data_IF_500047469336
#
_entry.id   IF_500047469336
#
_cell.length_a   1.000
_cell.length_b   1.000
_cell.length_c   1.000
_cell.angle_alpha   90.00
_cell.angle_beta   90.00
_cell.angle_gamma   90.00
#
_symmetry.space_group_name_H-M   'P 1'
#
loop_
_entity.id
_entity.type
_entity.pdbx_description
1 polymer ?
#
# COMPACT_ATOMS: atom_id res chain seq x y z
N UNK A 1 -19.07 -23.37 -14.77
CA UNK A 1 -19.61 -21.77 -15.43
C UNK A 1 -18.55 -21.05 -15.86
N UNK A 2 -18.69 -20.50 -17.09
CA UNK A 2 -17.52 -19.78 -17.50
C UNK A 2 -18.17 -18.20 -16.92
N UNK A 3 -16.95 -17.34 -17.05
CA UNK A 3 -17.12 -15.77 -16.53
C UNK A 3 -18.14 -15.16 -17.64
N UNK A 4 -19.33 -14.59 -17.23
CA UNK A 4 -19.96 -13.74 -18.07
C UNK A 4 -19.23 -12.69 -19.01
N UNK A 5 -19.46 -12.29 -19.62
CA UNK A 5 -18.51 -11.05 -20.70
C UNK A 5 -19.49 -10.40 -20.06
N UNK A 6 -18.37 -8.81 -19.31
CA UNK A 6 -19.66 -7.87 -19.06
C UNK A 6 -20.27 -7.27 -20.02
N UNK A 7 -20.72 -6.53 -19.94
CA UNK A 7 -21.95 -5.59 -21.02
C UNK A 7 -21.21 -5.18 -21.64
N UNK A 8 -21.57 -4.89 -23.16
CA UNK A 8 -20.70 -4.56 -23.82
C UNK A 8 -21.86 -2.84 -23.95
N UNK A 9 -21.44 -1.96 -24.08
CA UNK A 9 -22.04 -0.54 -24.16
C UNK A 9 -22.41 -0.78 -25.62
N UNK A 10 -23.62 -0.44 -25.96
CA UNK A 10 -23.96 -0.16 -27.66
C UNK A 10 -22.92 0.91 -28.18
N UNK A 11 -22.44 0.33 -29.52
CA UNK A 11 -21.87 1.10 -30.01
C UNK A 11 -22.22 1.93 -30.99
N UNK A 12 -22.01 3.39 -30.93
CA UNK A 12 -22.34 4.11 -32.38
C UNK A 12 -22.01 3.62 -33.17
N UNK A 13 -22.98 3.59 -34.69
CA UNK A 13 -22.79 3.26 -36.18
C UNK A 13 -23.14 4.17 -36.88
N UNK A 14 -22.35 4.18 -38.09
CA UNK A 14 -22.71 4.86 -39.34
C UNK A 14 -22.51 6.67 -38.74
N UNK A 15 -23.43 7.12 -39.45
CA UNK A 15 -23.12 8.94 -39.21
C UNK A 15 -23.23 9.45 -37.61
N UNK A 16 -23.54 8.42 -36.58
CA UNK A 16 -23.31 8.88 -35.25
C UNK A 16 -22.23 8.79 -34.88
N UNK A 17 -21.46 7.69 -35.42
CA UNK A 17 -19.99 7.40 -35.27
C UNK A 17 -18.65 8.84 -35.53
N UNK A 18 -19.03 9.48 -37.18
CA UNK A 18 -18.61 10.22 -37.67
C UNK A 18 -18.80 11.57 -36.79
N UNK A 19 -19.85 11.93 -36.74
CA UNK A 19 -20.35 12.93 -35.92
C UNK A 19 -19.41 13.28 -34.48
N UNK A 20 -20.03 12.16 -33.84
CA UNK A 20 -18.84 12.01 -32.33
C UNK A 20 -17.35 12.12 -32.65
N UNK A 21 -16.78 11.45 -33.88
CA UNK A 21 -15.39 11.26 -33.70
C UNK A 21 -14.97 12.76 -34.16
N UNK A 22 -15.57 13.33 -35.29
CA UNK A 22 -15.40 14.77 -35.21
C UNK A 22 -15.28 15.85 -34.22
N UNK A 23 -16.45 15.67 -33.46
CA UNK A 23 -16.88 16.65 -32.56
C UNK A 23 -15.28 16.35 -31.60
N UNK A 24 -14.81 15.08 -31.15
CA UNK A 24 -14.00 14.54 -30.26
C UNK A 24 -12.43 15.56 -31.20
N UNK A 25 -12.39 15.10 -32.25
CA UNK A 25 -10.80 15.70 -32.76
C UNK A 25 -10.68 17.53 -32.95
N UNK A 26 -11.82 18.45 -32.76
CA UNK A 26 -12.55 19.09 -32.99
C UNK A 26 -11.92 20.12 -31.47
N UNK A 27 -13.11 19.30 -30.69
CA UNK A 27 -12.92 19.50 -29.07
C UNK A 27 -11.15 19.65 -28.76
N UNK A 28 -10.12 18.58 -29.09
CA UNK A 28 -8.92 18.26 -28.96
C UNK A 28 -8.34 19.14 -29.22
N UNK A 29 -8.40 19.29 -30.64
CA UNK A 29 -7.45 20.10 -31.70
C UNK A 29 -5.79 19.15 -31.52
N UNK A 30 -5.71 18.62 -31.48
CA UNK A 30 -4.62 16.90 -31.41
C UNK A 30 -4.99 16.51 -32.66
N UNK A 31 -3.75 15.85 -33.13
CA UNK A 31 -3.42 14.93 -34.09
C UNK A 31 -3.14 13.31 -33.66
N UNK A 32 -4.09 12.72 -33.33
CA UNK A 32 -4.03 11.18 -32.80
C UNK A 32 -4.52 9.70 -34.19
N UNK A 33 -3.86 8.84 -33.16
CA UNK A 33 -4.01 7.44 -33.95
C UNK A 33 -5.51 6.84 -33.75
N UNK A 34 -5.80 5.97 -34.94
CA UNK A 34 -7.25 5.53 -35.30
C UNK A 34 -7.17 4.43 -33.77
N UNK A 35 -5.80 3.73 -33.09
CA UNK A 35 -6.45 3.37 -31.85
C UNK A 35 -6.45 4.10 -30.84
N UNK A 36 -5.93 5.28 -30.33
CA UNK A 36 -6.22 5.82 -29.49
C UNK A 36 -7.42 7.22 -29.21
N UNK A 37 -7.78 6.99 -30.23
CA UNK A 37 -8.84 7.80 -31.12
C UNK A 37 -10.44 7.07 -29.97
N UNK A 38 -9.92 5.77 -30.88
CA UNK A 38 -11.38 4.58 -29.83
C UNK A 38 -11.29 4.33 -28.49
N UNK A 39 -9.75 4.32 -27.86
CA UNK A 39 -9.24 4.32 -26.68
C UNK A 39 -10.13 5.49 -25.72
N UNK A 40 -10.13 6.55 -26.47
CA UNK A 40 -10.00 7.94 -25.69
C UNK A 40 -11.80 8.22 -25.35
N UNK A 41 -12.78 7.73 -27.01
CA UNK A 41 -14.13 7.73 -26.96
C UNK A 41 -14.45 5.99 -25.68
N UNK A 42 -13.77 5.81 -25.22
CA UNK A 42 -14.42 4.55 -24.61
C UNK A 42 -14.74 3.48 -25.01
N UNK A 43 -13.98 3.12 -26.02
CA UNK A 43 -14.79 1.99 -26.74
C UNK A 43 -16.39 2.68 -27.30
N UNK A 44 -16.70 3.32 -27.40
CA UNK A 44 -18.44 3.76 -28.02
C UNK A 44 -18.39 3.97 -29.53
N UNK A 45 -17.32 3.67 -30.12
CA UNK A 45 -16.82 3.23 -31.39
C UNK A 45 -15.98 2.11 -31.08
N UNK A 46 -17.06 1.58 -32.33
CA UNK A 46 -16.28 -0.11 -32.84
C UNK A 46 -15.02 0.33 -33.40
N UNK A 47 -13.85 -0.44 -33.50
CA UNK A 47 -12.66 0.17 -34.38
C UNK A 47 -12.63 -0.23 -35.54
N UNK A 48 -14.22 -0.59 -36.51
CA UNK A 48 -14.05 -1.49 -37.76
C UNK A 48 -15.06 -0.14 -38.23
N UNK A 49 -15.38 0.44 -36.97
CA UNK A 49 -16.22 1.19 -37.39
C UNK A 49 -15.83 2.66 -37.43
N UNK A 50 -15.23 2.88 -36.47
CA UNK A 50 -14.27 4.05 -36.40
C UNK A 50 -13.11 3.87 -37.68
N UNK A 51 -12.62 3.56 -38.15
CA UNK A 51 -11.95 3.10 -39.38
C UNK A 51 -12.67 4.15 -40.87
N UNK A 52 -14.09 3.06 -40.60
CA UNK A 52 -14.55 3.52 -41.88
C UNK A 52 -15.11 4.96 -41.81
N UNK A 53 -15.91 5.30 -40.46
CA UNK A 53 -15.72 7.11 -40.17
C UNK A 53 -14.84 7.66 -40.51
N UNK A 54 -13.44 7.24 -39.96
CA UNK A 54 -12.91 8.19 -40.14
C UNK A 54 -12.10 7.96 -41.77
N UNK A 55 -12.02 7.33 -42.75
CA UNK A 55 -11.59 7.27 -44.10
C UNK A 55 -13.21 8.27 -44.51
N UNK A 56 -14.49 8.06 -44.69
CA UNK A 56 -15.16 8.98 -44.88
C UNK A 56 -15.10 10.67 -44.49
N UNK A 57 -14.96 10.49 -43.23
CA UNK A 57 -14.87 11.63 -42.63
C UNK A 57 -13.41 13.06 -43.47
N UNK A 58 -12.38 11.99 -43.74
CA UNK A 58 -11.14 12.47 -44.98
C UNK A 58 -11.17 12.10 -45.66
N UNK A 59 -12.36 11.35 -46.54
CA UNK A 59 -12.31 11.78 -47.91
C UNK A 59 -13.93 13.20 -48.29
N UNK A 60 -14.70 13.05 -47.10
CA UNK A 60 -15.59 14.50 -46.74
C UNK A 60 -14.79 15.78 -46.79
N UNK A 61 -13.12 15.90 -46.56
CA UNK A 61 -12.31 17.02 -46.52
C UNK A 61 -12.64 17.74 -45.20
N UNK A 62 -13.54 17.08 -44.42
CA UNK A 62 -13.59 17.46 -42.72
C UNK A 62 -12.75 17.39 -41.81
N UNK A 63 -11.78 16.33 -42.00
CA UNK A 63 -10.22 15.96 -41.42
C UNK A 63 -8.89 15.83 -42.36
N UNK A 64 -8.29 16.21 -41.73
CA UNK A 64 -6.68 16.12 -42.14
C UNK A 64 -6.32 14.75 -41.91
N UNK A 65 -5.53 14.21 -42.74
CA UNK A 65 -4.87 13.05 -42.11
C UNK A 65 -3.61 12.53 -42.85
N UNK A 66 -3.09 12.10 -42.60
CA UNK A 66 -1.61 11.85 -42.99
C UNK A 66 -0.85 10.52 -42.15
N UNK A 67 -0.41 9.48 -43.51
CA UNK A 67 0.14 8.47 -43.54
C UNK A 67 1.81 8.35 -42.82
N UNK A 68 1.92 8.04 -42.15
CA UNK A 68 3.53 7.39 -41.18
C UNK A 68 3.59 6.23 -41.64
N UNK A 69 4.39 5.71 -42.15
CA UNK A 69 4.79 4.52 -42.73
C UNK A 69 3.10 3.44 -42.51
N UNK A 70 3.15 2.64 -41.73
CA UNK A 70 1.95 1.43 -41.09
C UNK A 70 0.73 2.27 -40.10
N UNK A 71 0.99 4.23 -39.69
CA UNK A 71 0.42 4.36 -39.30
C UNK A 71 -0.73 5.76 -39.63
N UNK A 72 -1.75 5.88 -39.18
CA UNK A 72 -2.48 6.93 -40.40
C UNK A 72 -2.68 7.78 -39.13
N UNK A 73 -2.04 9.30 -39.28
CA UNK A 73 -2.59 10.01 -38.13
C UNK A 73 -3.81 10.88 -38.81
N UNK A 74 -4.83 11.30 -37.61
CA UNK A 74 -5.70 12.17 -38.17
C UNK A 74 -5.94 13.53 -37.37
N UNK A 75 -6.34 14.56 -37.61
CA UNK A 75 -6.68 15.52 -36.90
C UNK A 75 -7.87 16.17 -37.89
N UNK A 76 -8.26 17.59 -37.01
CA UNK A 76 -9.50 18.32 -37.01
C UNK A 76 -8.55 19.30 -38.52
N UNK A 77 -9.37 19.85 -39.02
CA UNK A 77 -8.56 20.88 -39.91
C UNK A 77 -8.85 21.94 -39.43
N UNK A 78 -7.63 23.08 -39.90
CA UNK A 78 -7.37 24.19 -39.34
C UNK A 78 -8.72 24.96 -39.16
N UNK A 79 -9.11 25.35 -38.59
CA UNK A 79 -10.30 26.63 -38.15
C UNK A 79 -9.76 27.83 -37.82
N UNK A 80 -10.13 28.62 -38.10
CA UNK A 80 -9.93 30.25 -37.69
C UNK A 80 -10.71 30.29 -35.96
N UNK A 81 -10.01 30.68 -35.28
CA UNK A 81 -10.25 30.39 -34.20
C UNK A 81 -10.68 32.37 -34.05
N UNK A 82 -11.70 32.27 -33.66
CA UNK A 82 -13.25 32.71 -33.63
C UNK A 82 -13.43 32.66 -31.63
N UNK A 83 -12.96 34.40 -31.14
CA UNK A 83 -13.41 34.37 -29.84
C UNK A 83 -14.39 34.13 -29.48
N UNK A 84 -15.25 33.63 -28.68
CA UNK A 84 -16.39 33.58 -28.25
C UNK A 84 -17.38 34.89 -28.38
N UNK A 85 -18.30 35.38 -28.63
CA UNK A 85 -19.15 36.88 -28.85
C UNK A 85 -19.21 37.49 -26.82
N UNK A 86 -18.28 38.49 -27.24
CA UNK A 86 -18.41 38.99 -25.45
C UNK A 86 -17.18 39.02 -24.62
N UNK A 87 -15.96 37.92 -25.52
CA UNK A 87 -14.70 37.91 -24.61
C UNK A 87 -13.87 38.91 -25.33
N UNK A 88 -13.15 40.05 -24.82
CA UNK A 88 -11.85 40.85 -25.05
C UNK A 88 -10.79 40.14 -24.84
N UNK A 89 -10.23 39.87 -26.12
CA UNK A 89 -9.09 39.48 -26.40
C UNK A 89 -7.92 40.05 -25.70
N UNK A 90 -8.01 41.47 -25.14
CA UNK A 90 -7.13 42.00 -24.22
C UNK A 90 -6.67 41.80 -22.70
N UNK A 91 -8.22 40.66 -22.52
CA UNK A 91 -7.80 40.51 -21.18
C UNK A 91 -7.15 39.15 -20.77
N UNK A 92 -6.96 38.70 -21.99
CA UNK A 92 -6.01 37.03 -22.03
C UNK A 92 -4.78 37.65 -22.39
N UNK A 93 -3.43 38.66 -21.86
CA UNK A 93 -2.78 38.72 -22.14
C UNK A 93 -1.61 37.81 -20.95
N UNK A 94 -0.80 37.09 -21.89
CA UNK A 94 0.60 36.67 -20.91
C UNK A 94 0.90 37.02 -19.90
N UNK A 95 0.27 38.53 -19.36
CA UNK A 95 0.54 39.12 -17.83
C UNK A 95 -0.25 38.63 -17.13
N UNK A 96 -1.64 38.81 -17.61
CA UNK A 96 -2.88 38.22 -16.94
C UNK A 96 -3.26 36.70 -16.80
N UNK A 97 -1.94 36.12 -17.54
CA UNK A 97 -1.90 34.26 -17.37
C UNK A 97 -1.10 34.09 -15.90
N UNK A 98 0.26 34.95 -16.05
CA UNK A 98 1.15 35.25 -14.97
C UNK A 98 0.19 34.77 -13.65
N UNK A 99 -0.63 36.63 -13.62
CA UNK A 99 -0.94 36.57 -12.70
C UNK A 99 -1.95 35.64 -11.87
N UNK A 100 -2.79 35.45 -12.73
CA UNK A 100 -3.51 34.12 -12.34
C UNK A 100 -2.86 33.00 -12.01
N UNK A 101 -1.97 32.37 -12.14
CA UNK A 101 -1.00 31.72 -12.24
C UNK A 101 -0.43 31.99 -10.88
N UNK A 102 0.08 32.79 -10.43
CA UNK A 102 0.78 33.73 -9.21
C UNK A 102 -0.71 33.32 -7.93
N UNK A 103 -2.01 34.10 -8.16
CA UNK A 103 -3.30 33.70 -7.39
C UNK A 103 -3.41 32.39 -7.48
N UNK A 104 -3.44 31.56 -8.24
CA UNK A 104 -3.45 29.85 -8.02
C UNK A 104 -3.03 29.41 -6.84
N UNK A 105 -1.26 29.40 -6.95
CA UNK A 105 -0.38 28.84 -6.32
C UNK A 105 -0.58 29.32 -5.08
N UNK A 106 -1.26 30.76 -5.00
CA UNK A 106 -1.63 31.12 -3.26
C UNK A 106 -2.15 30.69 -2.88
N UNK A 107 -3.51 30.53 -3.46
CA UNK A 107 -4.67 29.93 -3.10
C UNK A 107 -4.58 28.37 -2.58
N UNK A 108 -3.74 27.92 -3.92
CA UNK A 108 -3.21 26.25 -3.56
C UNK A 108 -2.17 26.14 -2.05
N UNK A 109 -1.67 26.93 -1.53
CA UNK A 109 -1.29 26.89 -0.36
C UNK A 109 -1.64 27.38 0.98
N UNK A 110 -2.52 27.97 0.43
CA UNK A 110 -3.66 28.82 1.85
C UNK A 110 -4.46 27.35 2.09
N UNK A 111 -4.80 26.41 0.99
CA UNK A 111 -5.75 25.53 0.84
C UNK A 111 -5.08 24.45 1.53
N UNK A 112 -3.88 24.57 1.25
CA UNK A 112 -2.76 23.14 1.76
C UNK A 112 -2.81 23.23 3.69
N UNK A 113 -2.49 24.75 4.31
CA UNK A 113 -2.24 24.91 5.16
C UNK A 113 -3.59 24.94 6.18
N UNK A 114 -4.39 25.14 5.12
CA UNK A 114 -6.00 25.28 5.98
C UNK A 114 -6.10 23.52 5.91
N UNK A 115 -6.02 22.63 5.37
CA UNK A 115 -6.05 21.32 5.14
C UNK A 115 -4.74 20.54 6.40
N UNK A 116 -4.15 21.25 6.28
CA UNK A 116 -3.38 20.42 7.61
C UNK A 116 -3.60 20.73 8.79
N UNK A 117 -4.13 22.22 9.15
CA UNK A 117 -5.11 22.50 10.07
C UNK A 117 -6.22 21.55 10.71
N UNK A 118 -6.80 21.58 9.47
CA UNK A 118 -7.97 20.50 9.79
C UNK A 118 -7.59 19.09 10.17
N UNK A 119 -6.75 18.74 9.47
CA UNK A 119 -6.14 17.32 9.50
C UNK A 119 -5.68 16.91 11.04
N UNK A 120 -5.29 18.07 11.72
CA UNK A 120 -4.13 18.24 13.00
C UNK A 120 -5.58 18.08 13.98
N UNK A 121 -6.73 19.05 14.11
CA UNK A 121 -7.89 19.27 14.93
C UNK A 121 -8.60 17.73 14.52
N UNK A 122 -8.61 17.45 13.63
CA UNK A 122 -9.58 16.14 13.35
C UNK A 122 -9.02 14.74 13.45
N UNK A 123 -7.81 14.88 14.16
CA UNK A 123 -7.04 13.64 15.03
C UNK A 123 -7.26 14.11 16.37
N UNK A 124 -7.86 15.23 17.01
CA UNK A 124 -8.43 15.00 18.18
C UNK A 124 -9.78 14.76 18.30
N UNK A 125 -9.52 13.54 19.35
CA UNK A 125 -11.16 12.87 19.98
C UNK A 125 -11.84 14.00 20.23
N UNK A 126 -13.18 14.31 20.17
CA UNK A 126 -14.14 15.13 20.13
C UNK A 126 -14.30 15.29 21.46
N UNK A 127 -14.70 16.57 21.77
CA UNK A 127 -14.45 16.89 23.41
C UNK A 127 -15.28 16.03 24.41
N UNK A 128 -16.76 14.99 24.41
CA UNK A 128 -17.49 13.99 24.91
C UNK A 128 -16.06 13.22 25.07
N UNK A 129 -15.79 12.13 24.02
CA UNK A 129 -14.80 10.85 24.41
C UNK A 129 -13.74 11.70 25.36
N UNK A 130 -13.30 12.52 24.98
CA UNK A 130 -12.00 13.61 26.19
C UNK A 130 -12.43 12.94 27.44
N UNK A 131 -13.69 13.85 27.44
CA UNK A 131 -14.16 13.21 29.10
C UNK A 131 -13.77 11.80 29.67
N UNK A 132 -14.64 10.98 29.01
CA UNK A 132 -14.39 9.76 29.01
C UNK A 132 -13.61 9.11 29.16
N UNK A 133 -12.43 9.58 28.70
CA UNK A 133 -11.17 8.75 28.24
C UNK A 133 -9.92 9.65 29.70
N UNK A 134 -10.96 10.70 30.24
CA UNK A 134 -9.99 11.08 31.51
C UNK A 134 -10.57 10.36 32.73
N UNK A 135 -11.92 10.00 32.78
CA UNK A 135 -12.56 9.63 33.72
C UNK A 135 -12.11 7.37 33.53
N UNK A 136 -11.99 7.57 32.82
CA UNK A 136 -11.43 5.84 32.36
C UNK A 136 -9.96 6.28 32.95
N UNK A 137 -8.77 6.87 33.10
CA UNK A 137 -7.76 6.71 32.72
C UNK A 137 -7.24 7.52 34.59
N UNK A 138 -8.32 8.23 35.12
CA UNK A 138 -8.47 8.08 36.19
C UNK A 138 -8.59 7.34 37.46
N UNK A 139 -9.58 5.91 37.16
CA UNK A 139 -9.71 5.28 37.79
C UNK A 139 -8.80 3.90 37.52
N UNK A 140 -8.13 4.09 36.00
CA UNK A 140 -7.06 3.05 35.65
C UNK A 140 -6.10 3.67 37.03
N UNK A 141 -5.76 4.74 36.89
CA UNK A 141 -4.52 5.58 38.09
C UNK A 141 -4.77 5.08 39.50
N UNK A 142 -5.97 4.98 40.10
CA UNK A 142 -6.51 4.63 41.10
C UNK A 142 -6.70 3.16 41.27
N UNK A 143 -6.95 2.15 40.36
CA UNK A 143 -6.46 1.15 40.97
C UNK A 143 -4.93 0.53 40.64
N UNK A 144 -4.24 0.98 39.88
CA UNK A 144 -3.17 0.79 40.10
C UNK A 144 -2.09 1.28 41.06
N UNK A 145 -2.65 2.75 41.79
CA UNK A 145 -2.09 2.94 43.01
C UNK A 145 -3.06 2.05 43.93
N UNK A 146 -3.99 1.66 44.17
CA UNK A 146 -4.12 0.69 45.13
C UNK A 146 -3.74 -0.63 44.67
N UNK A 147 -3.42 -1.44 43.78
CA UNK A 147 -2.47 -2.49 43.60
C UNK A 147 -1.21 -2.33 43.54
N UNK A 148 -0.28 -0.92 43.66
CA UNK A 148 1.33 -0.80 44.02
C UNK A 148 1.30 -0.94 45.93
N UNK A 149 0.13 0.28 46.21
CA UNK A 149 0.01 -0.05 47.99
C UNK A 149 0.15 -1.67 48.56
N UNK A 150 -0.65 -2.01 47.81
CA UNK A 150 -0.91 -3.37 48.14
C UNK A 150 0.23 -4.16 48.32
N UNK A 151 0.80 -4.02 46.49
CA UNK A 151 2.20 -4.90 46.67
C UNK A 151 3.19 -4.43 47.62
N UNK A 152 3.42 -3.14 47.68
CA UNK A 152 4.36 -2.66 48.84
C UNK A 152 4.11 -3.00 49.77
N UNK A 153 2.95 -2.73 50.74
CA UNK A 153 2.78 -3.09 51.61
C UNK A 153 3.06 -4.90 51.97
N UNK A 154 2.59 -5.56 51.22
CA UNK A 154 2.93 -7.28 51.14
C UNK A 154 4.29 -7.29 50.50
N UNK A 155 5.19 -6.16 50.36
CA UNK A 155 6.48 -6.54 49.91
C UNK A 155 7.75 -6.91 51.27
N UNK A 156 8.30 -7.60 51.24
CA UNK A 156 9.64 -8.01 52.64
C UNK A 156 10.89 -8.19 51.69
N UNK A 157 11.89 -7.10 52.03
CA UNK A 157 12.77 -6.51 51.51
C UNK A 157 14.01 -7.86 51.85
N UNK A 158 13.76 -9.01 52.64
CA UNK A 158 14.26 -9.87 52.73
C UNK A 158 14.34 -10.76 51.30
N UNK A 159 12.90 -10.84 50.78
CA UNK A 159 12.66 -11.88 49.50
C UNK A 159 13.34 -11.55 48.83
N UNK A 160 14.03 -10.26 47.98
CA UNK A 160 15.20 -10.06 46.83
C UNK A 160 16.76 -10.53 47.34
N UNK A 161 16.69 -10.46 48.12
CA UNK A 161 17.84 -10.92 48.76
C UNK A 161 18.15 -12.80 48.40
N UNK A 162 16.97 -13.58 48.68
CA UNK A 162 17.04 -14.85 49.36
C UNK A 162 16.55 -15.38 47.30
N UNK A 163 15.74 -14.47 46.43
CA UNK A 163 15.95 -14.73 45.07
C UNK A 163 17.14 -14.28 44.39
N UNK A 164 17.88 -13.58 45.01
CA UNK A 164 19.01 -13.24 44.23
C UNK A 164 20.60 -14.14 44.72
N UNK A 165 20.40 -14.85 45.90
CA UNK A 165 20.94 -16.25 46.08
C UNK A 165 20.38 -17.57 45.53
N UNK A 166 19.37 -17.96 45.24
CA UNK A 166 18.75 -18.92 44.63
C UNK A 166 19.28 -19.01 43.16
N UNK A 167 18.74 -17.76 42.48
CA UNK A 167 19.28 -17.64 41.26
C UNK A 167 21.06 -17.61 40.94
N UNK A 168 21.58 -17.30 41.76
CA UNK A 168 23.31 -17.15 41.90
C UNK A 168 23.45 -18.72 42.05
N UNK A 169 22.69 -19.67 42.65
CA UNK A 169 22.80 -21.33 42.63
C UNK A 169 22.44 -22.24 41.69
N UNK A 170 21.43 -21.89 41.26
CA UNK A 170 20.83 -22.40 40.20
C UNK A 170 21.68 -21.50 38.88
N UNK A 171 22.31 -21.03 38.36
CA UNK A 171 23.11 -20.75 37.83
C UNK A 171 24.20 -21.56 37.53
N UNK A 172 24.82 -21.51 38.81
CA UNK A 172 26.02 -22.84 39.41
C UNK A 172 25.58 -23.97 39.12
N UNK A 173 24.64 -24.85 39.64
CA UNK A 173 23.96 -26.06 39.30
C UNK A 173 23.82 -26.05 37.78
N UNK A 174 23.16 -25.10 36.90
CA UNK A 174 23.30 -25.70 35.62
C UNK A 174 24.34 -25.36 34.77
N UNK A 175 25.28 -24.65 34.99
CA UNK A 175 27.15 -25.01 35.19
C UNK A 175 27.79 -26.36 35.10
N UNK A 176 27.15 -26.70 36.37
CA UNK A 176 27.88 -28.62 36.57
C UNK A 176 26.82 -29.44 35.61
N UNK A 177 25.47 -29.43 35.59
CA UNK A 177 24.68 -29.84 35.00
C UNK A 177 25.22 -29.90 33.30
N UNK A 178 25.51 -29.10 32.91
CA UNK A 178 26.06 -29.00 31.61
C UNK A 178 27.06 -29.36 31.39
N UNK A 179 28.24 -29.37 32.08
CA UNK A 179 29.46 -29.72 32.65
C UNK A 179 29.62 -30.78 32.73
N UNK A 180 29.03 -31.73 33.29
CA UNK A 180 28.90 -33.01 33.38
C UNK A 180 27.71 -33.59 32.13
N UNK A 181 26.86 -32.99 31.56
CA UNK A 181 26.24 -33.75 30.06
C UNK A 181 27.30 -33.99 29.13
N UNK A 182 28.38 -32.69 28.89
CA UNK A 182 29.31 -32.76 28.51
C UNK A 182 30.20 -34.07 28.30
N UNK A 183 30.56 -33.93 29.57
CA UNK A 183 31.85 -35.54 29.91
C UNK A 183 30.94 -36.67 29.55
N UNK A 184 29.75 -36.55 30.21
CA UNK A 184 29.02 -38.31 29.61
C UNK A 184 28.92 -37.93 28.44
N UNK A 185 28.50 -37.36 27.22
CA UNK A 185 28.32 -37.31 25.77
C UNK A 185 29.51 -37.65 25.28
N UNK A 186 30.57 -37.03 25.53
CA UNK A 186 32.43 -37.32 25.19
C UNK A 186 32.78 -38.75 25.61
N UNK A 187 32.17 -39.13 27.10
CA UNK A 187 32.49 -40.68 26.85
C UNK A 187 31.68 -41.70 26.73
N UNK A 188 30.65 -40.94 26.08
CA UNK A 188 29.71 -42.24 25.42
C UNK A 188 30.31 -42.18 23.64
N UNK A 189 30.41 -40.39 23.64
CA UNK A 189 31.45 -40.63 21.72
C UNK A 189 32.33 -41.75 21.47
N UNK A 190 33.39 -41.47 22.71
CA UNK A 190 33.96 -42.41 23.20
C UNK A 190 33.85 -44.14 23.01
N UNK A 191 33.04 -44.78 23.73
CA UNK A 191 32.82 -45.64 23.70
C UNK A 191 31.86 -46.39 22.52
N UNK A 192 31.72 -45.27 21.86
CA UNK A 192 30.37 -45.30 20.52
C UNK A 192 32.10 -45.50 19.48
N UNK A 193 32.78 -45.08 19.50
CA UNK A 193 34.27 -45.10 18.32
C UNK A 193 35.08 -46.70 18.71
N UNK A 194 35.03 -46.80 20.13
CA UNK A 194 35.88 -48.30 20.41
C UNK A 194 35.32 -49.97 20.35
N UNK A 195 33.85 -49.57 20.74
CA UNK A 195 33.36 -50.59 21.00
C UNK A 195 32.45 -50.85 19.39
N UNK A 196 32.27 -49.82 18.97
CA UNK A 196 30.90 -49.89 17.75
C UNK A 196 29.61 -50.88 18.18
N UNK A 197 28.75 -50.76 18.97
CA UNK A 197 27.99 -51.35 19.34
C UNK A 197 26.73 -51.07 18.75
N UNK A 198 25.99 -52.01 17.95
CA UNK A 198 24.79 -51.86 17.39
C UNK A 198 24.09 -51.18 18.15
N UNK A 199 23.35 -51.17 19.48
CA UNK A 199 22.68 -50.51 19.88
C UNK A 199 23.51 -49.95 21.50
N UNK A 200 23.60 -48.55 21.78
CA UNK A 200 23.75 -48.06 22.60
C UNK A 200 23.32 -48.03 23.80
N UNK A 201 21.78 -48.52 23.77
CA UNK A 201 20.81 -48.80 25.22
C UNK A 201 21.24 -49.74 25.89
N UNK A 202 22.14 -50.82 25.55
CA UNK A 202 23.06 -51.80 26.25
C UNK A 202 23.79 -51.86 27.12
N UNK A 203 24.42 -50.78 26.92
CA UNK A 203 25.93 -50.13 28.07
C UNK A 203 25.16 -49.06 28.63
N UNK A 204 23.63 -48.57 28.96
CA UNK A 204 23.47 -47.78 29.98
C UNK A 204 22.08 -47.82 30.45
N UNK A 205 22.23 -48.30 31.77
CA UNK A 205 21.26 -48.79 33.04
C UNK A 205 20.75 -47.81 33.61
N UNK A 206 21.16 -46.24 33.41
CA UNK A 206 19.80 -45.62 33.22
C UNK A 206 20.02 -44.65 32.40
N UNK A 207 18.70 -44.36 31.72
CA UNK A 207 19.09 -42.63 30.52
C UNK A 207 18.65 -41.63 31.09
N UNK A 208 20.28 -41.23 31.59
CA UNK A 208 20.14 -39.84 31.97
C UNK A 208 19.20 -38.93 30.75
N UNK A 209 17.84 -38.57 30.22
CA UNK A 209 17.66 -37.77 29.83
C UNK A 209 18.40 -36.36 29.63
N UNK A 210 19.21 -35.86 28.92
CA UNK A 210 20.07 -34.82 28.90
C UNK A 210 19.48 -34.26 28.05
N UNK A 211 18.18 -33.46 29.04
CA UNK A 211 17.53 -32.70 27.78
C UNK A 211 17.67 -32.18 26.75
N UNK A 212 17.84 -32.73 25.68
CA UNK A 212 17.90 -32.22 24.19
C UNK A 212 15.95 -32.35 23.68
N UNK A 213 15.85 -31.49 23.28
CA UNK A 213 14.30 -31.26 22.84
C UNK A 213 13.77 -32.56 21.98
N UNK A 214 12.48 -33.15 21.63
CA UNK A 214 12.20 -34.23 21.09
C UNK A 214 12.65 -34.03 20.09
N UNK A 215 13.88 -34.68 18.93
CA UNK A 215 14.08 -35.08 17.89
C UNK A 215 15.50 -34.96 17.66
N UNK A 216 15.87 -36.39 18.27
CA UNK A 216 16.46 -37.40 18.03
C UNK A 216 16.39 -38.74 18.17
N UNK A 217 15.84 -39.48 16.97
CA UNK A 217 15.58 -40.64 16.47
C UNK A 217 16.69 -41.60 16.44
N UNK A 218 17.34 -42.34 17.54
CA UNK A 218 18.03 -42.92 16.55
C UNK A 218 17.36 -44.68 16.93
#
# INVERSE_FOLDING_TARGET
MGPKKGGKAAQAKGSEAEDLIEEYLVSQYKPFAINDIVQNLHNKVGKTAAIKALENLASAGRITTKSFGKIVIYACTEQDLVLPEGVDAAQYTPEALSQWRAELTEVEKDRAAAQEEYDRVMKEPPNEELQLLIERNEQTVERLQAELEELQTNWEPEDELVVKQLTAAETKVEKEIAARSRMVKNLLSLVKETVRPSNMAEFLVCRCDIGGGPDNRY
#
